data_IF_428816339371
#
_entry.id   IF_428816339371
#
_cell.length_a   1.000
_cell.length_b   1.000
_cell.length_c   1.000
_cell.angle_alpha   90.00
_cell.angle_beta   90.00
_cell.angle_gamma   90.00
#
_symmetry.space_group_name_H-M   'P 1'
#
loop_
_entity.id
_entity.type
_entity.pdbx_description
1 polymer ?
#
# COMPACT_ATOMS: atom_id res chain seq x y z
N UNK A 1 -4.12 13.12 7.16
CA UNK A 1 -3.66 12.32 8.23
C UNK A 1 -2.76 10.91 7.53
N UNK A 2 -2.11 10.65 8.16
CA UNK A 2 -1.30 9.01 7.35
C UNK A 2 -1.89 7.76 7.87
N UNK A 3 -1.82 6.89 6.85
CA UNK A 3 -2.84 5.42 7.16
C UNK A 3 -2.02 5.08 8.26
N UNK A 4 -3.00 4.38 9.26
CA UNK A 4 -2.49 3.41 10.28
C UNK A 4 -3.55 2.31 10.55
N UNK A 5 -3.36 1.20 10.88
CA UNK A 5 -3.84 0.30 10.99
C UNK A 5 -4.76 0.02 12.58
N UNK A 6 -4.56 1.04 12.94
CA UNK A 6 -5.03 1.28 14.57
C UNK A 6 -6.30 2.58 13.79
N UNK A 7 -6.16 2.66 13.23
CA UNK A 7 -7.53 3.83 12.50
C UNK A 7 -8.84 3.16 13.08
N UNK A 8 -10.07 3.53 13.42
CA UNK A 8 -11.02 3.13 13.53
C UNK A 8 -12.30 2.53 12.20
N UNK A 9 -12.05 3.48 11.21
CA UNK A 9 -12.28 3.34 9.74
C UNK A 9 -11.81 1.93 8.80
N UNK A 10 -10.53 2.09 9.60
CA UNK A 10 -9.48 0.91 8.62
C UNK A 10 -9.90 -0.04 8.98
N UNK A 11 -9.94 -0.02 10.72
CA UNK A 11 -10.33 -1.50 11.47
C UNK A 11 -11.97 -1.94 10.93
N UNK A 12 -12.45 -1.19 10.69
CA UNK A 12 -14.12 -1.60 9.92
C UNK A 12 -13.73 -2.07 8.51
N UNK A 13 -13.02 -1.59 7.77
CA UNK A 13 -12.77 -1.88 6.53
C UNK A 13 -12.11 -3.60 6.45
N UNK A 14 -11.17 -3.09 7.27
CA UNK A 14 -10.50 -5.23 7.78
C UNK A 14 -11.45 -5.91 8.27
N UNK A 15 -12.34 -5.76 9.07
CA UNK A 15 -13.69 -6.78 9.59
C UNK A 15 -14.47 -7.01 8.48
N UNK A 16 -14.74 -6.06 7.25
CA UNK A 16 -15.30 -5.89 6.10
C UNK A 16 -14.64 -7.28 4.88
N UNK A 17 -13.52 -7.18 4.84
CA UNK A 17 -12.64 -8.25 4.01
C UNK A 17 -12.50 -9.60 4.67
N UNK A 18 -12.76 -9.61 6.04
CA UNK A 18 -12.64 -10.88 6.62
C UNK A 18 -14.04 -11.57 6.50
N UNK A 19 -15.00 -10.54 6.22
CA UNK A 19 -16.27 -11.46 6.16
C UNK A 19 -16.46 -11.36 4.85
N UNK A 20 -15.96 -11.02 4.08
CA UNK A 20 -15.93 -11.45 2.55
C UNK A 20 -14.86 -12.65 2.44
N UNK A 21 -14.08 -12.49 3.28
CA UNK A 21 -13.07 -14.41 2.96
C UNK A 21 -13.95 -15.19 3.31
N UNK A 22 -14.81 -14.77 4.18
CA UNK A 22 -16.11 -15.77 5.00
C UNK A 22 -17.28 -16.15 4.19
N UNK A 23 -17.66 -15.27 2.80
CA UNK A 23 -18.37 -15.68 2.11
C UNK A 23 -19.33 -14.99 2.73
N UNK A 24 -19.50 -13.82 3.36
CA UNK A 24 -20.48 -13.19 4.17
C UNK A 24 -20.75 -11.98 3.61
N UNK A 25 -21.16 -11.51 2.18
CA UNK A 25 -21.05 -10.06 1.64
C UNK A 25 -22.24 -9.48 2.43
N UNK A 26 -23.35 -9.55 2.87
CA UNK A 26 -24.27 -8.91 3.88
C UNK A 26 -23.36 -8.55 4.83
N UNK A 27 -22.69 -8.86 5.54
CA UNK A 27 -22.46 -8.42 6.63
C UNK A 27 -20.99 -7.65 6.59
N UNK A 28 -20.32 -7.59 5.32
CA UNK A 28 -19.61 -6.98 4.90
C UNK A 28 -19.87 -5.23 4.27
N UNK A 29 -20.99 -5.45 3.34
CA UNK A 29 -21.55 -4.41 2.82
C UNK A 29 -21.70 -3.67 4.34
N UNK A 30 -22.69 -4.04 5.11
CA UNK A 30 -22.78 -3.13 6.66
C UNK A 30 -21.69 -2.65 7.22
N UNK A 31 -20.61 -3.72 7.02
CA UNK A 31 -19.69 -2.99 8.33
C UNK A 31 -18.36 -1.81 7.10
N UNK A 32 -18.55 -1.67 5.72
CA UNK A 32 -18.48 -1.03 5.25
C UNK A 32 -19.07 0.23 5.18
N UNK A 33 -20.16 0.43 5.28
CA UNK A 33 -21.34 1.73 5.30
C UNK A 33 -20.96 2.19 6.85
N UNK A 34 -21.06 1.38 7.69
CA UNK A 34 -20.58 1.62 8.69
C UNK A 34 -19.14 2.81 9.09
N UNK A 35 -18.13 2.13 8.41
CA UNK A 35 -16.82 2.64 8.14
C UNK A 35 -17.12 3.73 7.40
N UNK A 36 -17.88 4.48 6.55
CA UNK A 36 -18.34 5.25 5.56
C UNK A 36 -19.28 6.42 6.58
N UNK A 37 -19.76 5.59 7.68
CA UNK A 37 -20.51 6.75 8.45
C UNK A 37 -19.86 7.18 9.88
N UNK A 38 -19.08 6.31 10.27
CA UNK A 38 -18.02 6.73 11.11
C UNK A 38 -17.03 7.75 10.64
N UNK A 39 -16.21 7.98 9.69
CA UNK A 39 -15.46 8.86 8.74
C UNK A 39 -15.54 10.38 8.79
N UNK A 40 -14.67 10.61 9.99
CA UNK A 40 -14.82 12.13 10.01
C UNK A 40 -13.69 12.90 9.41
N UNK A 41 -12.49 12.17 8.83
CA UNK A 41 -12.53 12.97 7.66
C UNK A 41 -11.82 12.40 6.36
N UNK A 42 -11.23 13.44 5.48
CA UNK A 42 -11.25 13.44 4.31
C UNK A 42 -10.56 11.49 3.25
N UNK A 43 -9.34 11.88 4.35
CA UNK A 43 -9.09 9.95 4.10
C UNK A 43 -9.33 9.18 4.91
N UNK A 44 -10.25 9.13 5.70
CA UNK A 44 -11.25 8.13 6.19
C UNK A 44 -12.53 8.42 5.10
N UNK A 45 -13.10 9.08 4.40
CA UNK A 45 -14.04 8.82 3.60
C UNK A 45 -13.25 8.02 2.66
N UNK A 46 -12.17 8.73 2.37
CA UNK A 46 -11.21 8.43 0.91
C UNK A 46 -11.47 6.57 1.07
N UNK A 47 -11.23 5.94 1.87
CA UNK A 47 -10.85 4.50 2.37
C UNK A 47 -12.26 4.02 2.21
N UNK A 48 -13.32 4.40 3.09
CA UNK A 48 -14.38 3.90 3.49
C UNK A 48 -15.39 4.03 2.29
N UNK A 49 -15.16 5.21 0.79
CA UNK A 49 -15.82 4.91 -0.11
C UNK A 49 -15.73 3.99 -1.20
N UNK A 50 -14.12 3.77 -1.06
CA UNK A 50 -13.80 2.70 -1.88
C UNK A 50 -14.20 1.12 -2.04
N UNK A 51 -14.98 0.82 -0.71
CA UNK A 51 -15.23 -0.62 0.03
C UNK A 51 -16.54 -0.15 -0.16
N UNK A 52 -17.62 0.84 0.00
CA UNK A 52 -18.84 0.93 -0.16
C UNK A 52 -19.16 0.27 -1.53
N UNK A 53 -18.29 1.23 -2.45
CA UNK A 53 -18.63 0.91 -4.49
C UNK A 53 -18.36 -0.61 -4.43
N UNK A 54 -17.56 -1.14 -3.98
CA UNK A 54 -17.11 -3.01 -4.10
C UNK A 54 -18.53 -3.87 -4.13
N UNK A 55 -19.41 -2.75 -2.90
CA UNK A 55 -21.05 -3.45 -2.86
C UNK A 55 -22.00 -3.07 -3.77
N UNK A 56 -21.74 -2.39 -4.30
CA UNK A 56 -23.47 -1.62 -4.99
C UNK A 56 -23.70 -2.31 -5.90
N UNK A 57 -24.93 -2.53 -5.98
CA UNK A 57 -25.72 -3.59 -7.01
C UNK A 57 -25.77 -3.14 -8.37
N UNK A 58 -26.16 -1.87 -8.41
CA UNK A 58 -25.94 -1.35 -9.91
C UNK A 58 -24.36 -0.39 -10.52
N UNK A 59 -24.66 -0.22 -11.79
CA UNK A 59 -23.51 0.40 -12.16
C UNK A 59 -23.10 1.89 -12.02
N UNK A 60 -24.74 2.42 -11.64
CA UNK A 60 -24.91 4.41 -11.69
C UNK A 60 -24.57 4.36 -10.15
N UNK A 61 -24.63 3.32 -8.77
CA UNK A 61 -24.20 3.58 -7.91
C UNK A 61 -23.01 3.45 -7.36
N UNK A 62 -22.11 2.41 -7.78
CA UNK A 62 -20.60 2.12 -8.08
C UNK A 62 -20.05 3.26 -8.41
N UNK A 63 -20.40 4.09 -9.54
CA UNK A 63 -19.94 5.26 -10.22
C UNK A 63 -19.98 6.22 -9.48
N UNK A 64 -21.60 6.73 -8.59
CA UNK A 64 -21.13 7.57 -7.65
C UNK A 64 -20.61 7.28 -6.58
N UNK A 65 -20.15 6.26 -5.94
CA UNK A 65 -18.94 5.78 -4.60
C UNK A 65 -17.85 5.80 -5.31
N UNK A 66 -17.74 5.82 -6.73
CA UNK A 66 -16.21 5.79 -7.18
C UNK A 66 -15.30 7.16 -7.15
N UNK A 67 -16.23 8.14 -7.81
CA UNK A 67 -16.34 8.87 -8.30
C UNK A 67 -16.31 10.22 -6.65
N UNK A 68 -17.40 10.13 -5.57
CA UNK A 68 -17.26 10.39 -4.45
C UNK A 68 -15.74 9.87 -4.15
N UNK A 69 -15.21 8.85 -4.09
CA UNK A 69 -13.65 8.24 -3.29
C UNK A 69 -12.89 9.06 -4.38
N UNK A 70 -13.05 9.50 -5.39
CA UNK A 70 -11.74 10.21 -6.75
C UNK A 70 -11.87 11.47 -6.02
N UNK A 71 -13.09 12.47 -5.94
CA UNK A 71 -13.33 13.48 -5.07
C UNK A 71 -12.62 13.80 -3.68
N UNK A 72 -12.55 12.81 -2.98
CA UNK A 72 -11.96 13.01 -1.63
C UNK A 72 -9.91 13.06 -1.89
N UNK A 73 -10.00 11.40 -3.12
CA UNK A 73 -8.76 11.41 -2.97
C UNK A 73 -8.36 12.79 -4.11
N UNK A 74 -8.37 13.46 -4.79
CA UNK A 74 -7.92 14.76 -5.44
C UNK A 74 -8.17 15.64 -4.34
N UNK A 75 -8.89 15.72 -2.93
CA UNK A 75 -8.59 16.44 -2.42
C UNK A 75 -7.42 15.97 -1.28
N UNK A 76 -6.62 15.41 -0.82
CA UNK A 76 -5.84 14.64 -0.16
C UNK A 76 -4.75 15.37 -0.91
N UNK A 77 -4.33 14.44 -2.05
CA UNK A 77 -3.43 14.71 -3.25
C UNK A 77 -1.73 14.72 -2.55
N UNK A 78 -1.75 13.99 -2.05
CA UNK A 78 -0.34 13.16 -1.34
C UNK A 78 0.22 12.33 -2.16
N UNK A 79 1.23 11.46 -1.96
CA UNK A 79 2.12 10.42 -2.67
C UNK A 79 0.76 9.24 -2.05
N UNK A 80 0.18 9.12 -0.82
CA UNK A 80 -0.06 8.11 0.06
C UNK A 80 -1.40 7.91 -1.15
N UNK A 81 -2.14 8.57 -1.49
CA UNK A 81 -3.53 9.05 -2.33
C UNK A 81 -3.27 8.97 -3.84
N UNK A 82 -2.20 9.52 -4.58
CA UNK A 82 -2.49 9.43 -5.58
C UNK A 82 -1.74 8.45 -6.49
N UNK A 83 -1.07 7.48 -5.65
CA UNK A 83 -0.71 5.93 -5.87
C UNK A 83 -2.14 4.99 -6.37
N UNK A 84 -3.53 5.18 -5.73
CA UNK A 84 -4.46 4.80 -6.24
C UNK A 84 -5.54 5.32 -7.08
N UNK A 85 -4.88 6.73 -7.97
CA UNK A 85 -5.62 7.21 -9.32
C UNK A 85 -5.66 6.30 -10.52
N UNK A 86 -4.63 5.96 -10.69
CA UNK A 86 -4.59 4.67 -11.81
C UNK A 86 -6.18 3.71 -11.69
N UNK A 87 -5.96 3.06 -10.69
CA UNK A 87 -6.94 1.91 -9.98
C UNK A 87 -8.46 3.23 -10.24
N UNK A 88 -8.40 3.87 -9.49
CA UNK A 88 -9.86 4.52 -9.35
C UNK A 88 -10.20 4.88 -10.53
N UNK A 89 -9.70 5.83 -11.57
CA UNK A 89 -10.03 5.96 -13.10
C UNK A 89 -10.00 5.25 -13.54
N UNK A 90 -9.53 3.90 -14.08
CA UNK A 90 -9.89 2.69 -14.47
C UNK A 90 -11.04 1.96 -14.39
N UNK A 91 -11.11 1.55 -12.53
CA UNK A 91 -12.90 1.58 -12.25
C UNK A 91 -13.87 2.50 -12.76
N UNK A 92 -13.71 3.56 -12.78
CA UNK A 92 -14.52 4.84 -12.93
C UNK A 92 -14.94 4.53 -14.55
N UNK A 93 -13.84 4.43 -15.15
CA UNK A 93 -14.26 4.40 -16.67
C UNK A 93 -14.89 2.84 -17.57
N UNK A 94 -14.36 2.08 -16.53
CA UNK A 94 -15.11 0.41 -16.40
C UNK A 94 -17.03 0.74 -16.06
N UNK A 95 -17.46 1.78 -15.50
CA UNK A 95 -18.96 1.83 -15.28
C UNK A 95 -19.12 2.77 -16.60
N UNK A 96 -18.52 3.38 -16.63
CA UNK A 96 -18.79 4.51 -17.88
C UNK A 96 -18.88 3.53 -19.29
N UNK A 97 -18.43 3.01 -19.59
CA UNK A 97 -18.59 1.52 -20.66
C UNK A 97 -19.75 0.87 -20.36
N UNK A 98 -20.01 0.62 -19.14
CA UNK A 98 -20.89 -0.61 -18.78
C UNK A 98 -22.40 0.18 -18.71
N UNK A 99 -22.62 1.70 -18.79
CA UNK A 99 -23.23 2.59 -18.96
C UNK A 99 -23.51 3.33 -20.45
N UNK A 100 -23.02 2.92 -21.19
CA UNK A 100 -22.63 3.24 -22.78
C UNK A 100 -22.24 4.73 -22.94
N UNK A 101 -21.26 4.99 -21.94
CA UNK A 101 -20.82 6.66 -22.24
C UNK A 101 -18.93 6.54 -22.78
N UNK A 102 -19.08 5.85 -23.74
CA UNK A 102 -17.81 6.07 -24.55
C UNK A 102 -16.64 6.93 -24.43
N UNK A 103 -17.05 8.16 -24.83
CA UNK A 103 -16.19 9.71 -24.05
C UNK A 103 -15.64 10.18 -22.39
N UNK A 104 -16.51 9.24 -21.86
CA UNK A 104 -16.31 9.59 -20.72
C UNK A 104 -15.48 8.30 -20.26
N UNK A 105 -15.62 7.13 -20.67
CA UNK A 105 -15.01 6.01 -20.46
C UNK A 105 -13.22 6.53 -20.68
N UNK A 106 -13.31 6.74 -22.01
CA UNK A 106 -11.68 6.64 -22.91
C UNK A 106 -11.20 7.92 -21.62
N UNK A 107 -11.86 9.22 -21.38
CA UNK A 107 -11.52 10.10 -20.63
C UNK A 107 -10.48 10.29 -19.34
N UNK A 108 -10.99 8.57 -18.54
CA UNK A 108 -10.96 7.91 -17.85
C UNK A 108 -9.97 7.41 -17.84
N UNK A 109 -9.61 6.39 -19.32
CA UNK A 109 -8.65 5.84 -19.47
C UNK A 109 -7.07 6.74 -19.43
N UNK A 110 -7.28 7.55 -20.08
CA UNK A 110 -6.32 8.37 -20.33
C UNK A 110 -5.89 9.16 -19.33
N UNK A 111 -7.16 9.35 -18.31
CA UNK A 111 -6.47 9.97 -17.10
C UNK A 111 -5.92 8.95 -16.18
N UNK A 112 -6.40 7.75 -16.09
CA UNK A 112 -5.12 6.71 -15.42
C UNK A 112 -3.93 6.15 -15.87
N UNK A 113 -4.07 6.46 -17.30
CA UNK A 113 -2.71 5.92 -18.13
C UNK A 113 -1.49 7.24 -17.44
N UNK A 114 -2.01 8.46 -17.43
CA UNK A 114 -1.54 9.88 -16.95
C UNK A 114 -0.64 9.49 -15.86
N UNK A 115 -1.23 8.51 -14.45
CA UNK A 115 -0.84 8.30 -13.40
C UNK A 115 0.59 7.39 -13.25
N UNK A 116 0.22 6.26 -14.59
CA UNK A 116 0.69 5.07 -14.39
C UNK A 116 2.40 4.80 -13.91
N UNK A 117 3.46 5.48 -13.95
CA UNK A 117 4.89 5.89 -13.86
C UNK A 117 5.64 7.25 -13.12
N UNK A 118 6.14 6.22 -12.06
CA UNK A 118 6.90 6.93 -11.20
C UNK A 118 6.22 7.83 -10.09
N UNK A 119 6.25 7.15 -8.85
CA UNK A 119 6.45 7.53 -7.67
C UNK A 119 6.57 9.00 -7.52
N UNK A 120 5.66 10.84 -7.20
CA UNK A 120 6.44 11.96 -6.72
C UNK A 120 7.21 12.21 -5.40
N UNK A 121 7.20 11.00 -4.79
CA UNK A 121 7.71 11.03 -3.17
C UNK A 121 9.04 11.71 -3.39
N UNK A 122 8.97 11.97 -2.13
CA UNK A 122 10.36 12.93 -1.92
C UNK A 122 11.58 11.91 -0.83
N UNK A 123 10.42 10.99 -0.26
CA UNK A 123 11.01 11.00 1.09
C UNK A 123 10.71 11.44 2.50
N UNK A 124 11.73 11.45 2.88
CA UNK A 124 12.65 10.64 3.40
C UNK A 124 12.45 8.94 3.29
N UNK A 125 13.54 8.50 2.57
CA UNK A 125 13.06 7.13 2.51
C UNK A 125 14.13 5.94 3.88
N UNK A 126 13.63 4.78 3.96
CA UNK A 126 13.90 3.93 5.12
C UNK A 126 14.13 2.41 4.18
N UNK A 127 15.19 2.07 4.75
CA UNK A 127 15.47 0.55 4.71
C UNK A 127 15.74 -0.16 5.46
N UNK A 128 14.94 -1.32 5.77
CA UNK A 128 14.90 -1.94 7.14
C UNK A 128 15.34 -3.32 7.07
N UNK A 129 16.56 -3.52 7.79
CA UNK A 129 17.54 -4.87 7.63
C UNK A 129 18.00 -5.11 8.61
N UNK A 130 18.97 -6.44 8.20
CA UNK A 130 19.92 -6.63 9.39
C UNK A 130 21.59 -6.98 9.46
N UNK A 131 21.28 -6.45 7.97
CA UNK A 131 22.87 -6.08 7.35
C UNK A 131 23.43 -4.75 8.03
N UNK A 132 24.75 -5.26 8.26
CA UNK A 132 25.60 -4.55 8.57
C UNK A 132 26.30 -3.65 7.92
N UNK A 133 25.62 -2.42 7.62
CA UNK A 133 25.89 -1.18 6.33
C UNK A 133 26.10 0.38 6.94
N UNK A 134 27.38 1.03 6.35
CA UNK A 134 27.60 1.64 6.89
C UNK A 134 27.75 3.32 5.94
N UNK A 135 27.45 4.65 6.27
CA UNK A 135 27.45 5.64 5.41
C UNK A 135 27.79 5.88 4.16
N UNK A 136 27.48 6.08 3.26
CA UNK A 136 28.16 6.13 2.17
C UNK A 136 28.09 4.82 1.25
N UNK A 137 27.68 3.57 1.68
CA UNK A 137 27.34 2.35 1.27
C UNK A 137 26.60 1.71 0.16
N UNK A 138 26.53 1.60 -0.91
CA UNK A 138 25.84 1.51 -1.94
C UNK A 138 25.14 0.17 -1.96
N UNK A 139 24.23 0.04 -1.39
CA UNK A 139 23.08 -1.49 -1.06
C UNK A 139 22.49 -2.06 -2.66
N UNK A 140 22.61 -2.62 -3.13
CA UNK A 140 22.18 -3.53 -4.59
C UNK A 140 21.13 -4.56 -4.80
N UNK A 141 20.74 -4.54 -5.42
CA UNK A 141 19.49 -5.52 -5.67
C UNK A 141 20.69 -7.02 -5.54
N UNK A 142 19.91 -7.86 -6.13
CA UNK A 142 20.35 -9.54 -5.89
C UNK A 142 20.68 -10.05 -4.45
N UNK A 143 20.02 -9.87 -3.60
CA UNK A 143 20.00 -10.24 -2.30
C UNK A 143 18.74 -11.93 -2.03
N UNK A 144 19.02 -12.56 -1.19
CA UNK A 144 18.35 -13.44 -1.00
C UNK A 144 17.08 -12.97 -0.03
N UNK A 145 15.64 -13.14 -0.72
CA UNK A 145 14.51 -13.27 -0.16
C UNK A 145 14.48 -13.37 1.50
N UNK A 146 13.45 -12.48 2.32
CA UNK A 146 13.36 -12.56 3.71
C UNK A 146 12.22 -13.34 3.42
N UNK A 147 11.30 -13.45 2.82
CA UNK A 147 10.03 -14.45 3.34
C UNK A 147 10.11 -15.95 2.29
N UNK A 148 10.53 -16.06 0.85
CA UNK A 148 11.07 -17.18 -0.11
C UNK A 148 12.76 -17.89 0.17
N UNK A 149 12.09 -18.97 0.67
CA UNK A 149 13.70 -19.60 0.38
C UNK A 149 14.40 -19.62 -0.70
N UNK A 150 15.52 -19.47 -0.97
CA UNK A 150 16.33 -19.72 -2.49
C UNK A 150 15.74 -19.12 -3.74
N UNK A 151 14.85 -17.75 -3.29
CA UNK A 151 14.32 -16.61 -4.08
C UNK A 151 15.74 -15.32 -3.75
N UNK A 152 15.98 -15.31 -5.13
CA UNK A 152 16.89 -14.11 -5.44
C UNK A 152 15.92 -12.51 -5.83
N UNK A 153 16.46 -11.64 -4.97
CA UNK A 153 15.10 -10.80 -5.08
C UNK A 153 15.98 -9.36 -5.93
N UNK A 154 15.19 -9.27 -7.14
CA UNK A 154 15.70 -8.40 -8.15
C UNK A 154 15.69 -7.18 -8.30
N UNK A 155 15.05 -6.23 -6.95
CA UNK A 155 14.89 -5.18 -7.06
C UNK A 155 15.06 -5.09 -5.02
N UNK A 156 15.50 -3.67 -4.85
CA UNK A 156 15.84 -3.44 -2.76
C UNK A 156 14.76 -3.06 -2.82
N UNK A 157 13.95 -3.23 -1.61
CA UNK A 157 12.70 -2.60 -1.11
C UNK A 157 12.49 -1.36 0.12
N UNK A 158 12.25 -0.51 0.37
CA UNK A 158 11.86 0.60 1.19
C UNK A 158 11.04 0.98 1.51
N UNK A 159 10.52 2.12 2.17
CA UNK A 159 9.55 2.83 2.50
C UNK A 159 9.44 4.45 3.12
N UNK A 160 8.43 4.97 3.09
CA UNK A 160 8.45 6.34 3.25
C UNK A 160 8.38 6.53 4.64
N UNK A 161 8.02 5.04 5.38
CA UNK A 161 7.72 4.77 6.69
C UNK A 161 8.51 4.26 7.51
N UNK A 162 9.29 4.98 8.73
CA UNK A 162 10.60 4.36 9.89
C UNK A 162 9.72 3.20 9.94
N UNK A 163 8.85 3.55 11.27
CA UNK A 163 7.98 2.02 11.30
C UNK A 163 7.81 0.98 10.35
N UNK A 164 7.24 1.16 9.35
CA UNK A 164 7.26 -0.11 8.10
C UNK A 164 8.52 0.05 8.00
N UNK A 165 10.22 0.38 7.96
CA UNK A 165 10.99 -0.11 8.00
C UNK A 165 11.39 -0.97 9.41
N UNK A 166 10.95 -0.30 10.64
CA UNK A 166 11.79 -0.79 11.72
C UNK A 166 10.69 -2.62 11.76
N UNK A 167 9.92 -3.05 11.31
CA UNK A 167 8.77 -3.90 10.87
C UNK A 167 9.32 -4.86 10.35
N UNK A 168 10.31 -4.16 8.91
CA UNK A 168 11.02 -5.03 7.98
C UNK A 168 11.83 -5.44 8.36
N UNK A 169 13.24 -4.82 9.06
CA UNK A 169 14.04 -5.16 10.29
C UNK A 169 13.81 -6.19 11.23
N UNK A 170 12.69 -6.55 11.74
CA UNK A 170 12.57 -7.38 12.78
C UNK A 170 11.83 -8.44 12.06
N UNK A 171 11.46 -8.54 10.88
CA UNK A 171 10.91 -9.82 9.88
C UNK A 171 12.05 -9.99 9.19
N UNK A 172 13.56 -9.70 9.29
CA UNK A 172 14.60 -10.11 8.18
C UNK A 172 15.25 -11.29 8.80
N UNK A 173 15.46 -12.18 7.78
CA UNK A 173 16.47 -13.51 8.09
C UNK A 173 17.31 -13.37 8.05
N UNK A 174 18.03 -13.30 9.61
CA UNK A 174 19.37 -13.32 9.96
C UNK A 174 19.07 -12.57 11.35
N UNK A 175 20.45 -13.62 12.14
CA UNK A 175 20.60 -13.30 13.57
C UNK A 175 21.23 -12.11 13.91
N UNK A 176 21.29 -11.18 13.11
CA UNK A 176 22.11 -10.00 13.05
C UNK A 176 20.76 -9.02 13.98
N UNK A 177 21.70 -7.78 14.45
CA UNK A 177 21.24 -6.64 14.98
C UNK A 177 20.06 -5.98 14.26
N UNK A 178 18.90 -5.92 14.34
CA UNK A 178 17.73 -4.74 13.71
C UNK A 178 18.14 -3.29 13.19
N UNK A 179 17.95 -2.94 11.66
CA UNK A 179 18.90 -1.46 11.59
C UNK A 179 17.47 -1.13 10.76
N UNK A 180 17.99 0.13 10.71
CA UNK A 180 16.76 0.68 9.65
C UNK A 180 17.89 2.07 9.53
N UNK A 181 18.12 2.41 8.03
CA UNK A 181 19.12 3.21 7.34
C UNK A 181 18.26 4.19 6.80
N UNK A 182 18.43 5.53 6.17
CA UNK A 182 18.39 6.57 5.88
C UNK A 182 18.81 5.97 4.42
N UNK A 183 18.00 6.27 3.06
CA UNK A 183 18.59 6.40 2.07
C UNK A 183 17.75 7.11 1.11
N UNK A 184 19.27 7.11 0.20
CA UNK A 184 18.94 7.87 -1.55
C UNK A 184 18.93 6.71 -2.67
N UNK A 185 17.17 6.77 -3.07
CA UNK A 185 17.47 6.09 -4.28
C UNK A 185 18.63 6.85 -5.30
N UNK A 186 19.47 5.70 -6.00
CA UNK A 186 20.04 6.40 -6.94
C UNK A 186 19.78 6.42 -8.59
N UNK A 187 18.31 6.14 -8.65
CA UNK A 187 17.94 5.98 -10.33
C UNK A 187 16.27 5.78 -9.90
N UNK A 188 15.69 5.42 -10.92
CA UNK A 188 14.25 5.30 -11.00
C UNK A 188 13.69 3.92 -9.88
N UNK A 189 12.65 4.15 -8.80
CA UNK A 189 11.67 3.46 -8.16
C UNK A 189 10.65 3.61 -8.68
N UNK A 190 9.54 2.54 -8.31
CA UNK A 190 8.28 2.01 -8.64
C UNK A 190 7.66 1.68 -7.17
N UNK A 191 6.12 1.59 -6.91
CA UNK A 191 5.47 1.31 -6.02
C UNK A 191 5.90 -0.16 -5.46
N UNK A 192 5.86 -0.75 -4.48
CA UNK A 192 6.09 -2.04 -4.21
C UNK A 192 4.85 -3.14 -4.34
N UNK A 193 4.90 -3.75 -5.86
CA UNK A 193 2.97 -4.09 -6.56
C UNK A 193 2.98 -5.48 -5.04
N UNK A 194 3.65 -5.99 -4.26
CA UNK A 194 2.91 -7.26 -3.21
C UNK A 194 2.56 -6.27 -1.66
N UNK A 195 2.34 -4.89 -1.69
CA UNK A 195 1.64 -3.98 -0.93
C UNK A 195 0.81 -3.13 -1.14
N UNK A 196 1.20 -2.92 -2.81
CA UNK A 196 0.03 -1.53 -3.76
C UNK A 196 -0.92 -2.26 -3.91
N UNK A 197 -2.41 -1.50 -4.05
CA UNK A 197 -3.73 -1.64 -4.48
C UNK A 197 -4.08 -3.35 -4.28
N UNK A 198 -3.44 -3.48 -2.78
CA UNK A 198 -3.69 -4.97 -2.45
C UNK A 198 -5.09 -4.98 -1.78
N UNK A 199 -4.63 -4.45 0.02
CA UNK A 199 -5.84 -4.49 0.75
C UNK A 199 -6.42 -3.36 0.18
N UNK A 200 -5.72 -2.18 0.54
CA UNK A 200 -6.50 -0.88 0.41
C UNK A 200 -6.45 -0.09 -1.03
N UNK A 201 -6.83 0.85 -1.01
CA UNK A 201 -6.26 1.67 -2.88
C UNK A 201 -5.23 2.32 -2.84
N UNK A 202 -4.30 2.10 -3.95
CA UNK A 202 -2.83 3.10 -4.08
C UNK A 202 -2.04 2.22 -2.83
N UNK A 203 -1.00 3.33 -2.23
CA UNK A 203 0.47 2.72 -1.32
C UNK A 203 0.13 2.94 -0.10
N UNK A 204 -1.05 2.98 0.54
CA UNK A 204 -0.89 3.66 2.38
C UNK A 204 0.18 2.89 3.01
N UNK A 205 1.01 2.14 2.81
CA UNK A 205 2.10 1.83 3.46
C UNK A 205 4.07 2.70 2.96
N UNK A 206 3.60 3.49 1.75
CA UNK A 206 4.38 3.98 1.05
C UNK A 206 5.79 3.15 0.88
N UNK A 207 5.50 1.97 0.42
CA UNK A 207 6.36 1.17 0.06
C UNK A 207 6.73 1.01 -1.42
N UNK A 208 8.19 0.98 -1.57
CA UNK A 208 8.93 0.76 -2.76
C UNK A 208 9.51 -0.22 -3.27
N UNK A 209 10.15 -0.27 -4.13
CA UNK A 209 11.25 -1.33 -5.41
C UNK A 209 11.94 -0.28 -5.93
N UNK A 210 13.13 -0.43 -6.01
CA UNK A 210 14.21 0.02 -7.28
C UNK A 210 15.24 -1.00 -7.64
N UNK A 211 15.63 -1.18 -8.47
CA UNK A 211 16.55 -1.57 -9.18
C UNK A 211 17.97 -1.18 -9.32
N UNK A 212 17.98 0.23 -9.12
CA UNK A 212 19.27 0.98 -9.21
C UNK A 212 19.72 0.96 -7.56
N UNK A 213 20.76 0.96 -7.16
CA UNK A 213 21.46 0.75 -6.09
C UNK A 213 20.81 2.17 -5.27
N UNK A 214 20.43 1.96 -3.94
CA UNK A 214 20.25 2.68 -2.71
C UNK A 214 21.59 3.42 -2.21
N UNK A 215 21.81 4.24 -1.60
CA UNK A 215 22.44 5.19 -0.79
C UNK A 215 22.17 5.17 0.29
N UNK A 216 23.36 4.22 1.40
CA UNK A 216 22.94 4.80 2.66
C UNK A 216 23.36 5.77 3.04
N UNK A 217 22.57 6.81 3.59
CA UNK A 217 23.18 8.16 3.88
C UNK A 217 23.01 8.59 5.46
N UNK A 218 22.38 7.61 6.01
CA UNK A 218 22.25 7.50 7.52
C UNK A 218 21.93 6.32 8.24
N UNK A 219 21.59 6.13 9.75
CA UNK A 219 21.23 5.23 10.81
C UNK A 219 19.53 5.89 11.53
N UNK A 220 18.53 5.59 11.59
CA UNK A 220 18.07 5.64 12.44
C UNK A 220 18.07 4.71 13.87
N UNK A 221 17.72 5.61 14.77
CA UNK A 221 17.59 4.40 16.20
C UNK A 221 16.33 4.50 17.14
N UNK A 222 15.29 5.43 16.63
CA UNK A 222 14.73 5.75 16.89
C UNK A 222 13.20 5.35 16.03
N UNK A 223 12.63 4.43 16.46
CA UNK A 223 11.27 3.71 15.74
C UNK A 223 10.45 2.67 16.27
N UNK A 224 9.18 2.64 16.49
CA UNK A 224 8.32 1.86 17.43
C UNK A 224 8.61 0.24 16.97
N UNK A 225 9.55 -0.58 17.98
CA UNK A 225 9.86 -1.84 18.70
C UNK A 225 8.31 -2.79 18.40
N UNK A 226 8.39 -3.61 17.57
CA UNK A 226 7.59 -4.48 17.45
C UNK A 226 7.20 -5.64 19.11
N UNK A 227 6.33 -6.11 19.79
CA UNK A 227 6.83 -6.85 21.05
C UNK A 227 7.05 -8.79 20.26
N UNK A 228 7.52 -9.08 20.93
CA UNK A 228 7.75 -10.52 20.49
C UNK A 228 6.20 -11.16 20.01
N UNK A 229 4.94 -10.94 20.83
CA UNK A 229 3.66 -11.73 20.34
C UNK A 229 3.35 -10.85 19.20
N UNK A 230 3.21 -9.73 18.89
CA UNK A 230 3.13 -8.80 17.60
C UNK A 230 3.75 -9.57 16.60
N UNK A 231 4.94 -9.73 16.54
CA UNK A 231 5.93 -10.70 15.61
C UNK A 231 5.77 -11.73 15.51
N UNK A 232 5.19 -12.72 16.40
CA UNK A 232 4.75 -14.27 16.09
C UNK A 232 3.29 -13.99 15.33
N UNK A 233 2.57 -12.95 15.28
CA UNK A 233 1.50 -12.69 14.78
C UNK A 233 1.54 -12.63 13.32
N UNK A 234 2.81 -11.58 13.27
CA UNK A 234 2.83 -11.21 11.78
C UNK A 234 3.70 -12.44 10.51
N UNK A 235 4.48 -13.17 11.64
CA UNK A 235 5.08 -14.49 11.33
C UNK A 235 4.42 -15.34 10.69
N UNK A 236 3.36 -16.00 11.76
CA UNK A 236 1.78 -16.57 10.83
C UNK A 236 1.49 -15.99 10.27
N UNK A 237 0.87 -14.55 9.88
CA UNK A 237 0.05 -13.82 8.98
C UNK A 237 0.61 -14.34 7.38
N UNK A 238 2.20 -13.83 7.93
CA UNK A 238 2.95 -14.11 6.42
C UNK A 238 3.10 -16.33 6.01
N UNK A 239 3.56 -17.34 6.59
CA UNK A 239 3.28 -18.19 6.71
C UNK A 239 1.68 -19.00 6.15
N UNK A 240 0.85 -18.13 6.10
CA UNK A 240 -0.17 -18.62 5.71
C UNK A 240 -0.75 -17.61 4.68
N UNK A 241 0.19 -16.77 3.69
CA UNK A 241 0.22 -15.98 2.54
C UNK A 241 0.34 -16.74 1.95
N UNK A 242 -0.65 -17.17 0.75
CA UNK A 242 -0.61 -17.85 -0.26
C UNK A 242 -0.20 -17.63 -1.60
N UNK A 243 -0.11 -16.00 -1.63
CA UNK A 243 0.25 -14.71 -2.33
C UNK A 243 1.72 -14.98 -2.84
N UNK A 244 1.59 -15.37 -4.08
CA UNK A 244 3.42 -15.11 -4.79
C UNK A 244 3.88 -13.71 -4.92
N UNK A 245 5.10 -13.74 -4.14
CA UNK A 245 6.19 -12.50 -4.34
C UNK A 245 6.41 -12.22 -5.80
N UNK A 246 5.79 -10.70 -6.05
CA UNK A 246 6.21 -10.29 -7.42
C UNK A 246 7.50 -9.75 -7.42
N UNK A 247 8.47 -10.19 -8.07
CA UNK A 247 9.67 -10.03 -7.75
C UNK A 247 10.29 -8.93 -9.26
#
# INVERSE_FOLDING_TARGET
MEFTPNNHVVKRCLQGMEMEEKGKPEEAARLFHQAWDEATNDFEKFIATHYVARHQKNVSDKLNWLETSLQFALKINNDTVKSAFPALYLNIAKCYEELKEPEKAKENYDLAASFKDNPSDKGPFYHGTKADLQVGDLLTAGGSSNYKADLKMNHIYFTALVNGAGLAAALAKSDGRERVYIIEPTGNFENDPNVTDKKFPGNPSRSYRSRAPLKITGEVTDWVRQTPEELQKWRQKLANNKGEIIN
#
